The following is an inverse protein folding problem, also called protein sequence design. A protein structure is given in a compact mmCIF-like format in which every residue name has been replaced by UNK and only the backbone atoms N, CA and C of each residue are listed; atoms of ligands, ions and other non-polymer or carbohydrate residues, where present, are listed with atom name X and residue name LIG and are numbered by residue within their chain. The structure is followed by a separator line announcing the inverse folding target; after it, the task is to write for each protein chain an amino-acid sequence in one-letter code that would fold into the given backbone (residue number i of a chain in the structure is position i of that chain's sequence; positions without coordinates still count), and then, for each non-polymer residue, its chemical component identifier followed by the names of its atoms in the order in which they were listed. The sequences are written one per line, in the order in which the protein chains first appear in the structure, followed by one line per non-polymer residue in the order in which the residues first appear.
data_IF_426102674259
#
_entry.id   IF_426102674259
#
_cell.length_a   1.000
_cell.length_b   1.000
_cell.length_c   1.000
_cell.angle_alpha   90.00
_cell.angle_beta   90.00
_cell.angle_gamma   90.00
#
_symmetry.space_group_name_H-M   'P 1'
#
loop_
_entity.id
_entity.type
_entity.pdbx_description
1 polymer ?
#
# COMPACT_ATOMS: atom_id res chain seq x y z
N UNK A 1 6.63 9.72 10.14
CA UNK A 1 6.74 9.99 8.38
C UNK A 1 5.42 10.07 7.82
N UNK A 2 5.66 11.48 6.64
CA UNK A 2 4.43 11.40 5.76
C UNK A 2 5.15 11.00 4.25
N UNK A 3 4.07 11.06 3.54
CA UNK A 3 4.16 10.54 2.22
C UNK A 3 3.64 11.42 1.38
N UNK A 4 4.12 12.00 0.24
CA UNK A 4 3.23 13.11 -0.76
C UNK A 4 3.96 13.06 -2.22
N UNK A 5 2.58 13.01 -3.22
CA UNK A 5 2.63 12.70 -4.40
C UNK A 5 2.17 11.13 -4.58
N UNK A 6 2.66 10.82 -6.26
CA UNK A 6 1.73 9.99 -6.50
C UNK A 6 1.90 8.48 -5.85
N UNK A 7 3.17 8.07 -4.84
CA UNK A 7 3.12 6.64 -4.39
C UNK A 7 2.30 6.74 -3.17
N UNK A 8 1.66 8.23 -2.79
CA UNK A 8 0.59 7.90 -1.57
C UNK A 8 -0.84 8.02 -2.29
N UNK A 9 -1.02 8.62 -3.04
CA UNK A 9 -2.03 8.85 -3.95
C UNK A 9 -2.38 7.17 -4.30
N UNK A 10 -1.46 5.81 -4.65
CA UNK A 10 -1.40 4.67 -5.45
C UNK A 10 -1.67 3.64 -4.13
N UNK A 11 -3.41 3.08 -4.33
CA UNK A 11 -3.89 1.82 -3.71
C UNK A 11 -3.08 0.88 -3.53
N UNK A 12 -2.79 0.48 -4.32
CA UNK A 12 -1.93 -0.39 -4.21
C UNK A 12 -0.91 -0.38 -3.26
N UNK A 13 0.47 0.41 -3.02
CA UNK A 13 1.28 1.23 -2.69
C UNK A 13 0.82 1.86 -1.11
N UNK A 14 -0.31 2.25 -0.67
CA UNK A 14 -1.31 2.51 0.56
C UNK A 14 -0.96 1.69 1.74
N UNK A 15 -0.84 0.84 1.34
CA UNK A 15 -0.97 -0.76 2.29
C UNK A 15 0.13 -1.01 3.14
N UNK A 16 1.12 -0.53 1.84
CA UNK A 16 2.40 -1.21 2.28
C UNK A 16 3.01 0.09 2.90
N UNK A 17 2.95 1.30 2.91
CA UNK A 17 3.12 2.65 3.23
C UNK A 17 2.92 2.67 4.65
N UNK A 18 1.91 2.46 4.46
CA UNK A 18 1.01 2.30 6.32
C UNK A 18 1.95 1.01 7.24
N UNK A 19 2.44 -0.13 6.53
CA UNK A 19 2.96 -1.09 7.73
C UNK A 19 4.37 -0.62 7.38
N UNK A 20 4.77 0.20 6.62
CA UNK A 20 6.13 0.81 7.16
C UNK A 20 6.48 1.74 8.67
N UNK A 21 4.89 2.08 8.95
CA UNK A 21 4.87 2.88 9.79
C UNK A 21 4.73 4.76 9.17
N UNK A 22 4.24 5.07 7.96
CA UNK A 22 3.34 5.83 7.15
C UNK A 22 2.23 6.17 7.70
N UNK A 23 2.19 7.20 8.86
CA UNK A 23 0.84 7.70 9.73
C UNK A 23 0.15 8.50 8.90
N UNK A 24 0.67 9.46 7.33
CA UNK A 24 0.05 10.48 6.99
C UNK A 24 0.62 10.75 5.67
N UNK A 25 -0.91 10.88 4.60
CA UNK A 25 -0.81 10.54 3.01
C UNK A 25 -1.12 11.69 3.14
N UNK A 26 -0.57 12.18 1.93
CA UNK A 26 -1.16 13.78 1.32
C UNK A 26 -1.48 13.44 -0.32
N UNK A 27 -2.81 13.88 -0.66
CA UNK A 27 -2.54 13.13 -1.92
C UNK A 27 -4.09 13.92 -2.57
N UNK A 28 -4.32 14.20 -4.07
CA UNK A 28 -5.67 14.63 -4.38
C UNK A 28 -6.81 13.59 -4.00
N UNK A 29 -8.21 14.92 -3.48
CA UNK A 29 -9.08 14.41 -3.36
C UNK A 29 -9.31 13.38 -3.88
N UNK A 30 -9.34 13.34 -5.50
CA UNK A 30 -9.98 12.01 -6.73
C UNK A 30 -9.13 10.60 -6.10
N UNK A 31 -8.25 10.76 -5.71
CA UNK A 31 -7.30 9.49 -5.23
C UNK A 31 -7.67 9.05 -3.38
N UNK A 32 -8.07 9.92 -3.18
CA UNK A 32 -8.83 9.56 -1.72
C UNK A 32 -9.91 8.11 -1.31
N UNK A 33 -10.93 8.22 -2.18
CA UNK A 33 -12.01 7.58 -2.00
C UNK A 33 -11.37 5.35 -2.76
N UNK A 34 -10.11 5.43 -3.84
CA UNK A 34 -9.72 4.50 -3.97
C UNK A 34 -8.76 4.06 -3.22
N UNK A 35 -7.64 5.23 -2.28
CA UNK A 35 -6.75 5.05 -1.58
C UNK A 35 -7.34 4.24 0.22
N UNK A 36 -8.56 4.98 0.14
CA UNK A 36 -8.69 4.77 1.77
C UNK A 36 -9.50 3.03 1.57
N UNK A 37 -10.51 2.93 0.56
CA UNK A 37 -10.99 1.93 0.32
C UNK A 37 -10.00 0.27 0.12
N UNK A 38 -9.04 0.50 -0.68
CA UNK A 38 -7.66 -0.36 -0.64
C UNK A 38 -6.83 -0.77 0.93
N UNK A 39 -6.53 0.58 1.89
CA UNK A 39 -6.38 0.31 3.49
C UNK A 39 -7.50 -0.60 4.14
N UNK A 40 -8.62 -0.29 3.99
CA UNK A 40 -9.87 -0.50 4.71
C UNK A 40 -10.35 -2.01 4.23
N UNK A 41 -9.12 -2.72 3.32
CA UNK A 41 -9.21 -4.28 2.92
C UNK A 41 -8.20 -5.21 3.58
N UNK A 42 -7.33 -4.43 4.69
CA UNK A 42 -5.99 -4.94 5.25
C UNK A 42 -5.95 -4.02 6.49
N UNK A 43 -5.79 -5.11 7.57
CA UNK A 43 -5.26 -4.78 9.06
C UNK A 43 -3.98 -4.35 9.22
N UNK A 44 -3.91 -3.82 10.33
CA UNK A 44 -2.22 -3.22 10.55
C UNK A 44 -1.32 -4.79 10.51
N UNK A 45 -2.15 -5.35 10.81
CA UNK A 45 -0.57 -6.64 11.11
C UNK A 45 -0.17 -7.00 9.70
N UNK A 46 -1.62 -7.11 8.57
CA UNK A 46 -1.34 -7.85 6.89
C UNK A 46 -0.81 -6.37 6.42
N UNK A 47 -0.68 -5.14 6.51
CA UNK A 47 0.47 -4.22 6.36
C UNK A 47 1.69 -4.25 6.55
N UNK A 48 1.67 -4.59 8.09
CA UNK A 48 3.08 -5.13 8.19
C UNK A 48 3.79 -6.08 7.85
N UNK A 49 3.20 -7.09 7.83
CA UNK A 49 3.75 -8.02 6.83
C UNK A 49 3.89 -7.96 5.32
N UNK A 50 3.12 -7.24 4.69
CA UNK A 50 3.36 -7.05 3.24
C UNK A 50 4.25 -5.90 2.75
N UNK A 51 4.76 -5.06 4.04
CA UNK A 51 5.76 -4.12 4.01
C UNK A 51 7.17 -5.13 4.03
N UNK A 52 7.39 -5.64 5.23
CA UNK A 52 8.29 -7.03 5.30
C UNK A 52 8.77 -7.33 3.87
N UNK A 53 7.20 -8.49 3.29
CA UNK A 53 7.59 -9.03 1.73
C UNK A 53 8.32 -7.93 0.83
N UNK A 54 7.80 -6.81 0.50
CA UNK A 54 8.16 -5.63 -0.28
C UNK A 54 9.63 -4.81 -0.20
N UNK A 55 9.92 -4.43 1.21
CA UNK A 55 11.24 -4.70 2.22
C UNK A 55 12.39 -5.89 1.31
N UNK A 56 11.63 -7.41 1.13
CA UNK A 56 12.95 -8.36 1.13
C UNK A 56 12.73 -8.38 -0.50
N UNK A 57 12.46 -7.77 -1.70
CA UNK A 57 12.15 -7.82 -2.50
C UNK A 57 13.64 -7.69 -3.02
N UNK A 58 14.28 -8.26 -4.46
CA UNK A 58 15.32 -7.76 -4.85
C UNK A 58 15.65 -6.52 -5.49
N UNK A 59 14.11 -6.58 -6.36
CA UNK A 59 14.49 -5.34 -7.21
C UNK A 59 12.55 -4.57 -7.63
N UNK A 60 12.82 -3.21 -7.60
CA UNK A 60 11.00 -2.62 -7.15
C UNK A 60 10.49 -2.98 -7.96
N UNK A 61 10.55 -4.16 -9.68
CA UNK A 61 9.84 -5.07 -10.22
C UNK A 61 8.69 -5.71 -9.63
N UNK A 62 9.85 -6.27 -8.73
CA UNK A 62 9.42 -7.61 -7.47
C UNK A 62 8.41 -7.25 -6.09
N UNK A 63 9.22 -5.92 -5.95
CA UNK A 63 8.21 -5.23 -5.33
C UNK A 63 7.40 -4.75 -5.12
N UNK A 64 6.26 -4.35 -6.71
CA UNK A 64 5.36 -3.72 -6.86
C UNK A 64 4.54 -4.88 -7.31
N UNK A 65 5.46 -5.56 -7.82
CA UNK A 65 4.63 -7.26 -7.89
C UNK A 65 3.80 -8.22 -6.60
N UNK A 66 5.05 -7.86 -5.66
CA UNK A 66 4.10 -8.16 -4.29
C UNK A 66 3.12 -7.75 -3.92
N UNK A 67 3.10 -6.21 -4.12
CA UNK A 67 2.18 -5.47 -3.51
C UNK A 67 1.12 -5.39 -4.65
N UNK A 68 0.55 -5.82 -5.67
CA UNK A 68 -0.27 -6.27 -6.51
C UNK A 68 -0.73 -7.09 -6.62
N UNK A 69 -0.11 -8.39 -6.27
CA UNK A 69 -0.60 -9.75 -6.36
C UNK A 69 -1.36 -9.74 -4.49
N UNK A 70 -0.86 -9.04 -3.31
CA UNK A 70 -1.76 -9.11 -2.51
C UNK A 70 -3.07 -8.23 -2.82
N UNK A 71 -2.60 -7.17 -3.28
CA UNK A 71 -3.81 -6.78 -3.47
C UNK A 71 -4.97 -6.91 -4.45
N UNK A 72 -4.69 -7.90 -5.89
CA UNK A 72 -5.71 -8.52 -6.44
C UNK A 72 -6.44 -10.08 -5.32
N UNK A 73 -5.71 -10.57 -4.97
CA UNK A 73 -6.16 -11.87 -3.45
C UNK A 73 -7.17 -10.98 -2.68
N UNK A 74 -6.99 -10.03 -2.06
CA UNK A 74 -8.18 -9.08 -1.54
C UNK A 74 -9.64 -8.55 -1.91
N UNK A 75 -9.35 -8.41 -3.51
CA UNK A 75 -10.59 -8.30 -4.46
C UNK A 75 -11.26 -9.20 -4.53
N UNK A 76 -10.75 -10.55 -4.63
CA UNK A 76 -11.72 -11.82 -4.94
C UNK A 76 -12.22 -12.42 -3.45
N UNK A 77 -12.06 -12.09 -2.54
CA UNK A 77 -12.73 -12.08 -1.66
C UNK A 77 -13.96 -11.34 -0.93
#
# INVERSE_FOLDING_TARGET
VGVCGEAAADPLLAPVLAGLGVTRLSMSPRALPAVRAALLRFTSAECAELAGRVLAADDPGEAREIARTRHNERGRS
#
